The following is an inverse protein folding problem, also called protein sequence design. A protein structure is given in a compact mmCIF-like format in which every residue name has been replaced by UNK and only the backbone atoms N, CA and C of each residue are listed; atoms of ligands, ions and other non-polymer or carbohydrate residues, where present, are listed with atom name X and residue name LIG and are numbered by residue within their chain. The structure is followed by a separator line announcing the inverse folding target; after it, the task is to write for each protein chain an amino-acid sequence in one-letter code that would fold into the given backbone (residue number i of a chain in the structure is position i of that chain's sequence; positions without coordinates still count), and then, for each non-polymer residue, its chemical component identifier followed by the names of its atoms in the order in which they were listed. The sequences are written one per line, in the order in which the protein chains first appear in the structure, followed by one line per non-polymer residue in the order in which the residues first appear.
data_IF_988895869743
#
_entry.id   IF_988895869743
#
_cell.length_a   1.000
_cell.length_b   1.000
_cell.length_c   1.000
_cell.angle_alpha   90.00
_cell.angle_beta   90.00
_cell.angle_gamma   90.00
#
_symmetry.space_group_name_H-M   'P 1'
#
loop_
_entity.id
_entity.type
_entity.pdbx_description
1 polymer ?
#
# COMPACT_ATOMS: atom_id res chain seq x y z
N UNK A 1 0.30 -12.56 -8.89
CA UNK A 1 1.35 -12.55 -8.72
C UNK A 1 1.58 -11.56 -8.62
N UNK A 2 2.52 -11.31 -7.35
CA UNK A 2 3.24 -10.32 -6.73
C UNK A 2 3.56 -9.89 -5.13
N UNK A 3 4.15 -11.41 -4.62
CA UNK A 3 4.36 -11.44 -3.53
C UNK A 3 5.19 -10.68 -2.28
N UNK A 4 6.66 -9.79 -3.09
CA UNK A 4 7.16 -8.46 -2.44
C UNK A 4 6.10 -7.20 -1.80
N UNK A 5 5.25 -7.01 -3.20
CA UNK A 5 4.55 -5.76 -2.77
C UNK A 5 5.01 -4.42 -3.19
N UNK A 6 6.62 -4.51 -3.79
CA UNK A 6 7.00 -3.31 -4.34
C UNK A 6 5.94 -2.76 -5.98
N UNK A 7 5.10 -2.39 -5.88
CA UNK A 7 3.64 -2.09 -7.14
C UNK A 7 2.89 -1.61 -6.28
N UNK A 8 2.92 -0.47 -5.67
CA UNK A 8 1.69 0.17 -4.65
C UNK A 8 0.59 0.71 -5.69
N UNK A 9 -0.81 0.34 -5.54
CA UNK A 9 -1.81 1.20 -6.09
C UNK A 9 -2.28 2.54 -5.33
N UNK A 10 -1.80 2.19 -4.03
CA UNK A 10 -2.65 3.60 -3.08
C UNK A 10 -1.71 3.49 -1.82
N UNK A 11 -1.25 4.92 -1.54
CA UNK A 11 -0.40 5.26 -0.51
C UNK A 11 -0.92 5.06 0.80
N UNK A 12 -2.26 5.06 1.16
CA UNK A 12 -3.14 5.53 2.10
C UNK A 12 -3.98 4.42 2.53
N UNK A 13 -4.17 3.51 1.71
CA UNK A 13 -4.53 2.14 2.53
C UNK A 13 -3.32 0.86 3.14
N UNK A 14 -4.01 0.36 3.90
CA UNK A 14 -3.01 -1.04 4.28
C UNK A 14 -3.75 -2.16 3.21
N UNK A 15 -2.55 -2.88 2.77
CA UNK A 15 -2.64 -3.89 2.06
C UNK A 15 -3.62 -5.10 2.44
N UNK A 16 -5.14 -4.97 1.88
CA UNK A 16 -6.32 -6.03 2.49
C UNK A 16 -5.93 -7.61 2.89
N UNK A 17 -4.90 -7.81 1.72
CA UNK A 17 -4.14 -9.50 1.55
C UNK A 17 -3.55 -9.61 2.74
N UNK A 18 -2.98 -8.83 3.52
CA UNK A 18 -2.85 -8.79 4.92
C UNK A 18 -3.93 -9.15 6.04
N UNK A 19 -4.44 -8.81 5.62
CA UNK A 19 -5.87 -8.56 6.85
C UNK A 19 -6.21 -10.11 7.15
N UNK A 20 -7.03 -10.24 8.29
CA UNK A 20 -7.25 -11.10 9.02
C UNK A 20 -8.66 -12.27 8.57
N UNK A 21 -9.22 -11.61 7.53
CA UNK A 21 -10.44 -12.28 6.71
C UNK A 21 -10.93 -10.92 5.96
N UNK A 22 -11.94 -11.77 5.26
CA UNK A 22 -12.90 -10.91 4.09
C UNK A 22 -13.61 -9.77 4.73
N UNK A 23 -14.15 -10.00 6.31
CA UNK A 23 -14.86 -8.72 6.78
C UNK A 23 -14.04 -7.71 7.94
N UNK A 24 -12.60 -8.01 7.65
CA UNK A 24 -11.66 -7.06 8.79
C UNK A 24 -11.79 -6.04 8.29
N UNK A 25 -10.94 -5.38 8.96
CA UNK A 25 -10.99 -3.29 8.74
C UNK A 25 -9.31 -3.52 9.13
N UNK A 26 -8.70 -3.73 7.90
CA UNK A 26 -7.27 -3.57 7.55
C UNK A 26 -6.73 -2.46 8.62
N UNK A 27 -7.20 -1.46 8.76
CA UNK A 27 -6.65 -0.28 9.01
C UNK A 27 -6.64 -0.43 10.90
N UNK A 28 -7.91 -1.07 11.39
CA UNK A 28 -7.82 -1.46 12.87
C UNK A 28 -7.06 -1.93 12.95
N UNK A 29 -6.70 -3.37 12.56
CA UNK A 29 -5.75 -4.03 12.51
C UNK A 29 -4.15 -4.01 12.62
N UNK A 30 -4.03 -3.03 11.26
CA UNK A 30 -2.80 -2.44 11.34
C UNK A 30 -2.21 -1.86 12.79
N UNK A 31 -3.71 -0.85 13.21
CA UNK A 31 -2.88 -0.12 14.29
C UNK A 31 -3.01 -1.33 15.21
N UNK A 32 -3.54 -2.01 15.67
CA UNK A 32 -3.58 -2.91 16.90
C UNK A 32 -2.29 -3.52 16.53
N UNK A 33 -2.02 -4.22 15.77
CA UNK A 33 -0.51 -4.79 15.35
C UNK A 33 0.61 -3.89 16.08
N UNK A 34 0.78 -2.08 15.53
CA UNK A 34 1.44 -1.66 16.08
C UNK A 34 1.80 -1.45 17.52
N UNK A 35 0.53 -1.30 17.76
CA UNK A 35 0.34 -0.77 19.40
C UNK A 35 1.13 -1.85 19.90
N UNK A 36 0.52 -3.73 19.67
CA UNK A 36 1.14 -4.60 20.28
C UNK A 36 3.05 -4.45 20.34
N UNK A 37 3.25 -4.10 19.33
CA UNK A 37 4.47 -4.17 18.89
C UNK A 37 5.39 -2.93 20.02
N UNK A 38 4.41 -1.99 20.17
CA UNK A 38 5.17 -1.29 21.04
C UNK A 38 5.31 -1.52 22.43
N UNK A 39 3.99 -1.97 22.77
CA UNK A 39 4.00 -2.36 24.08
C UNK A 39 5.31 -3.37 24.61
N UNK A 40 5.59 -3.84 23.11
CA UNK A 40 6.59 -4.94 24.02
C UNK A 40 8.33 -4.31 23.51
N UNK A 41 8.31 -2.85 23.20
CA UNK A 41 9.65 -2.14 22.66
C UNK A 41 9.88 -2.27 21.37
N UNK A 42 9.21 -2.81 20.32
CA UNK A 42 9.50 -3.03 19.11
C UNK A 42 9.05 -2.04 18.19
N UNK A 43 10.28 -1.42 17.31
CA UNK A 43 9.73 -0.53 16.54
C UNK A 43 9.15 -0.76 15.28
N UNK A 44 8.41 -0.01 14.82
CA UNK A 44 7.78 -0.40 13.23
C UNK A 44 8.48 0.35 12.44
N UNK A 45 9.28 -0.07 11.02
CA UNK A 45 9.49 0.67 10.32
C UNK A 45 8.77 0.16 8.80
N UNK A 46 8.22 1.03 7.90
CA UNK A 46 7.93 1.05 6.51
C UNK A 46 8.20 0.94 5.55
N UNK A 47 8.34 0.10 5.04
CA UNK A 47 9.53 -0.37 3.56
C UNK A 47 8.12 0.62 2.65
N UNK A 48 8.58 1.78 1.96
CA UNK A 48 7.69 2.58 0.93
C UNK A 48 7.95 2.88 -0.34
N UNK A 49 7.29 2.90 -1.38
CA UNK A 49 7.44 2.68 -3.22
C UNK A 49 6.69 3.90 -3.59
N UNK A 50 7.53 5.15 -3.02
CA UNK A 50 7.20 6.24 -3.85
C UNK A 50 7.80 6.74 -5.12
N UNK A 51 8.75 5.76 -5.74
CA UNK A 51 9.48 6.02 -7.04
C UNK A 51 8.36 5.40 -8.16
N UNK A 52 7.58 5.02 -8.30
CA UNK A 52 7.07 4.20 -9.37
C UNK A 52 5.25 3.94 -8.37
N UNK A 53 4.26 3.57 -9.09
CA UNK A 53 3.13 2.85 -9.35
C UNK A 53 2.68 1.70 -9.88
N UNK A 54 1.82 1.02 -9.55
CA UNK A 54 0.86 -0.37 -9.89
C UNK A 54 0.55 -0.23 -11.36
N UNK A 55 0.31 1.39 -12.08
CA UNK A 55 -0.03 1.76 -13.13
C UNK A 55 0.58 1.11 -14.05
N UNK A 56 2.14 1.22 -13.64
CA UNK A 56 3.04 1.03 -14.88
C UNK A 56 3.21 1.97 -15.97
N UNK A 57 3.59 1.27 -17.39
CA UNK A 57 4.06 2.52 -18.22
C UNK A 57 2.36 2.48 -19.13
N UNK A 58 2.65 2.86 -20.41
CA UNK A 58 1.48 3.13 -21.12
C UNK A 58 0.44 1.94 -21.56
N UNK A 59 1.26 0.57 -21.62
CA UNK A 59 0.27 -0.36 -21.99
C UNK A 59 -0.07 -0.72 -20.64
N UNK A 60 0.12 -0.23 -19.37
CA UNK A 60 -0.18 -0.47 -18.07
C UNK A 60 -1.34 -0.23 -17.71
N UNK A 61 -2.23 -0.50 -16.69
CA UNK A 61 -4.06 -0.27 -16.60
C UNK A 61 -3.95 1.22 -15.81
N UNK A 62 -4.94 1.63 -16.39
CA UNK A 62 -5.24 3.56 -16.07
C UNK A 62 -6.48 2.73 -14.31
N UNK A 63 -5.91 3.43 -13.55
CA UNK A 63 -6.71 2.87 -11.97
C UNK A 63 -6.75 4.19 -11.28
N UNK A 64 -6.08 5.22 -11.20
CA UNK A 64 -6.03 5.90 -10.58
C UNK A 64 -5.28 7.99 -11.03
N UNK A 65 -3.62 7.36 -10.79
CA UNK A 65 -2.81 8.98 -10.82
C UNK A 65 -3.44 9.04 -12.53
N UNK A 66 -2.87 8.14 -13.13
CA UNK A 66 -3.03 8.46 -14.97
C UNK A 66 -4.12 8.91 -15.20
N UNK A 67 -5.48 8.56 -14.83
CA UNK A 67 -6.58 8.88 -14.75
C UNK A 67 -7.14 10.07 -14.33
N UNK A 68 -6.34 10.42 -13.22
CA UNK A 68 -6.82 11.75 -12.74
C UNK A 68 -6.25 13.05 -13.13
N UNK A 69 -4.57 12.87 -13.71
CA UNK A 69 -3.76 13.56 -14.42
C UNK A 69 -1.81 12.73 -14.67
N UNK A 70 -1.78 12.64 -15.43
CA UNK A 70 -0.98 11.92 -15.68
C UNK A 70 0.26 12.67 -16.30
N UNK A 71 0.90 13.92 -16.43
CA UNK A 71 1.00 14.78 -16.62
C UNK A 71 1.79 15.06 -15.20
N UNK A 72 1.13 15.38 -14.37
CA UNK A 72 1.36 15.68 -13.15
C UNK A 72 2.14 14.86 -12.04
N UNK A 73 1.39 13.55 -12.14
CA UNK A 73 1.86 12.29 -11.54
C UNK A 73 3.38 11.59 -12.16
N UNK A 74 3.45 11.69 -12.92
CA UNK A 74 4.32 10.86 -13.82
C UNK A 74 5.30 11.44 -14.62
N UNK A 75 6.42 10.70 -14.83
CA UNK A 75 8.18 11.63 -15.47
C UNK A 75 8.00 10.74 -16.80
#
# INVERSE_FOLDING_TARGET
SNYWGYNTLSYFAPDNRFASGAFSCPVKEFKMMVRTLHAHGLEVVLDVVYNHTGEGNHLGPTLCYRGIDNTVFYR
#
